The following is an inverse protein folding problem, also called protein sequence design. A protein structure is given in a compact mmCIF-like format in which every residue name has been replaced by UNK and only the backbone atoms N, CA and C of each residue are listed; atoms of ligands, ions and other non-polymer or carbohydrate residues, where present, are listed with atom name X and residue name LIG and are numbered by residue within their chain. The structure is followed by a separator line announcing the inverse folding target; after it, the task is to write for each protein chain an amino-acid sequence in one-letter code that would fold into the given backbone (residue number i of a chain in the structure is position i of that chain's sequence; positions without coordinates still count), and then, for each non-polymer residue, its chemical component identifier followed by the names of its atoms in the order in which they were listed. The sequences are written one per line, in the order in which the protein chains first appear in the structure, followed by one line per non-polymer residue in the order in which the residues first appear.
data_IF_348024111377
#
_entry.id   IF_348024111377
#
_cell.length_a   1.000
_cell.length_b   1.000
_cell.length_c   1.000
_cell.angle_alpha   90.00
_cell.angle_beta   90.00
_cell.angle_gamma   90.00
#
_symmetry.space_group_name_H-M   'P 1'
#
loop_
_entity.id
_entity.type
_entity.pdbx_description
1 polymer ?
#
# COMPACT_ATOMS: atom_id res chain seq x y z
N UNK A 1 3.47 8.31 18.38
CA UNK A 1 3.08 6.89 17.95
C UNK A 1 3.63 7.50 16.11
N UNK A 2 4.17 6.04 15.43
CA UNK A 2 5.02 6.61 14.33
C UNK A 2 3.85 5.97 12.83
N UNK A 3 2.84 6.50 12.57
CA UNK A 3 1.44 5.78 11.81
C UNK A 3 1.82 5.33 10.71
N UNK A 4 3.18 5.68 10.01
CA UNK A 4 3.61 5.01 8.95
C UNK A 4 4.56 3.49 9.07
N UNK A 5 5.14 3.66 10.10
CA UNK A 5 5.69 2.28 10.23
C UNK A 5 4.00 1.08 10.75
N UNK A 6 3.49 1.57 11.76
CA UNK A 6 2.13 0.88 12.23
C UNK A 6 1.59 0.72 10.72
N UNK A 7 1.56 1.30 10.37
CA UNK A 7 0.68 0.76 8.54
C UNK A 7 1.63 -0.18 8.08
N UNK A 8 2.79 0.55 7.85
CA UNK A 8 3.75 -1.15 7.14
C UNK A 8 3.64 -2.12 8.10
N UNK A 9 3.87 -1.99 9.26
CA UNK A 9 3.30 -3.60 9.85
C UNK A 9 2.73 -4.13 9.57
N UNK A 10 1.11 -3.67 9.74
CA UNK A 10 -0.03 -3.96 9.53
C UNK A 10 -0.48 -4.99 7.95
N UNK A 11 -0.13 -4.16 7.02
CA UNK A 11 -0.27 -4.31 6.11
C UNK A 11 0.38 -5.62 5.84
N UNK A 12 2.05 -5.14 5.74
CA UNK A 12 2.81 -6.64 5.49
C UNK A 12 2.37 -7.96 6.73
N UNK A 13 2.17 -7.78 7.84
CA UNK A 13 0.98 -8.96 8.12
C UNK A 13 0.14 -9.28 7.44
N UNK A 14 -0.70 -8.32 7.07
CA UNK A 14 -2.19 -8.80 6.78
C UNK A 14 -2.11 -9.32 4.94
N UNK A 15 -0.82 -8.85 4.54
CA UNK A 15 -0.34 -9.24 3.20
C UNK A 15 0.36 -11.03 3.60
N UNK A 16 0.88 -11.18 4.44
CA UNK A 16 1.36 -12.30 4.69
C UNK A 16 0.05 -13.42 4.79
N UNK A 17 -0.87 -13.08 5.55
CA UNK A 17 -2.12 -13.92 6.52
C UNK A 17 -3.10 -14.44 5.15
N UNK A 18 -2.96 -13.17 4.38
CA UNK A 18 -4.25 -13.68 3.03
C UNK A 18 -3.42 -13.77 1.69
N UNK A 19 -2.41 -13.71 1.42
CA UNK A 19 -1.86 -14.03 -0.12
C UNK A 19 -0.89 -15.73 -0.53
N UNK A 20 -1.10 -15.99 -0.98
CA UNK A 20 -0.94 -17.37 -1.13
C UNK A 20 1.00 -16.99 -2.11
N UNK A 21 0.94 -15.90 -2.46
CA UNK A 21 2.27 -15.35 -3.04
C UNK A 21 3.48 -15.21 -2.36
N UNK A 22 3.12 -15.04 -1.04
CA UNK A 22 3.90 -14.19 -0.25
C UNK A 22 4.71 -13.33 -0.54
N UNK A 23 4.26 -11.95 -1.12
CA UNK A 23 4.65 -10.65 -1.19
C UNK A 23 5.81 -10.36 -0.38
N UNK A 24 7.15 -9.80 -0.90
CA UNK A 24 8.20 -8.86 -0.57
C UNK A 24 7.50 -7.19 -0.32
N UNK A 25 7.43 -6.67 0.70
CA UNK A 25 7.19 -5.77 1.27
C UNK A 25 8.04 -4.68 1.80
N UNK A 26 8.41 -3.52 1.27
CA UNK A 26 9.43 -2.52 1.19
C UNK A 26 9.08 -1.54 1.63
N UNK A 27 9.95 -0.63 2.57
CA UNK A 27 9.41 0.57 2.48
C UNK A 27 10.43 1.69 1.66
N UNK A 28 11.42 1.33 0.76
CA UNK A 28 12.08 2.09 0.24
C UNK A 28 12.20 0.97 -0.82
N UNK A 29 12.25 1.28 -2.18
CA UNK A 29 12.12 0.82 -3.37
C UNK A 29 13.91 0.45 -3.44
N UNK A 30 13.88 -1.17 -3.49
CA UNK A 30 15.36 -1.64 -3.96
C UNK A 30 16.05 -1.20 -4.53
N UNK A 31 16.89 -1.01 -4.78
CA UNK A 31 17.99 -0.74 -6.17
C UNK A 31 17.74 -1.43 -7.38
N UNK A 32 17.45 -2.63 -6.88
CA UNK A 32 17.18 -4.06 -7.88
C UNK A 32 16.18 -5.22 -7.59
N UNK A 33 14.95 -5.11 -8.16
CA UNK A 33 14.17 -5.91 -8.35
C UNK A 33 14.50 -7.23 -8.26
N UNK A 34 14.95 -7.98 -7.50
CA UNK A 34 15.29 -9.69 -7.91
C UNK A 34 14.11 -10.49 -7.13
N UNK A 35 13.22 -10.04 -6.41
CA UNK A 35 12.56 -11.13 -6.13
C UNK A 35 11.17 -10.46 -6.37
N UNK A 36 10.14 -11.80 -6.55
CA UNK A 36 8.89 -11.13 -7.06
C UNK A 36 7.70 -12.04 -6.19
N UNK A 37 6.57 -12.05 -6.10
CA UNK A 37 6.21 -10.10 -6.05
C UNK A 37 7.15 -9.09 -5.25
N UNK A 38 6.94 -8.29 -5.51
CA UNK A 38 7.59 -6.68 -4.12
C UNK A 38 6.09 -5.74 -4.60
N UNK A 39 5.81 -5.44 -2.95
CA UNK A 39 5.58 -4.44 -2.86
C UNK A 39 6.46 -3.29 -2.42
N UNK A 40 6.08 -2.43 -2.91
CA UNK A 40 6.81 -0.78 -2.31
C UNK A 40 5.81 0.08 -1.20
N UNK A 41 5.87 0.20 -0.28
CA UNK A 41 5.01 1.23 0.48
C UNK A 41 5.58 2.02 1.22
N UNK A 42 4.89 3.15 0.88
CA UNK A 42 5.72 4.95 0.67
C UNK A 42 4.73 5.89 1.32
N UNK A 43 4.54 6.49 2.66
CA UNK A 43 3.96 7.82 2.47
C UNK A 43 4.35 8.98 2.26
N UNK A 44 3.27 9.56 1.23
CA UNK A 44 4.22 10.74 0.34
C UNK A 44 3.65 11.87 1.08
N UNK A 45 2.85 11.87 1.82
CA UNK A 45 2.66 13.13 2.60
C UNK A 45 1.92 13.05 3.79
N UNK A 46 1.71 13.68 5.15
CA UNK A 46 1.47 13.66 5.97
C UNK A 46 1.21 15.23 6.88
N UNK A 47 0.21 15.61 6.43
CA UNK A 47 0.21 17.25 6.22
C UNK A 47 -0.66 17.60 7.42
N UNK A 48 -0.76 18.63 7.81
CA UNK A 48 -2.18 18.61 9.05
C UNK A 48 -3.04 19.98 7.64
N UNK A 49 -4.33 19.21 7.99
CA UNK A 49 -5.11 19.96 6.82
C UNK A 49 -5.57 21.34 7.89
N UNK A 50 -5.35 22.33 7.17
CA UNK A 50 -5.75 23.62 8.04
C UNK A 50 -7.06 24.06 7.79
N UNK A 51 -7.44 23.86 6.88
CA UNK A 51 -9.36 23.21 6.95
C UNK A 51 -9.63 23.00 8.03
N UNK A 52 -9.22 22.56 8.70
CA UNK A 52 -10.05 21.83 10.12
C UNK A 52 -8.92 22.47 10.92
N UNK A 53 -8.17 23.45 11.15
CA UNK A 53 -7.67 23.59 12.90
C UNK A 53 -8.35 25.08 13.00
N UNK A 54 -9.05 24.48 13.97
CA UNK A 54 -10.05 25.24 14.83
C UNK A 54 -9.58 26.63 15.80
N UNK A 55 -10.16 27.59 16.12
CA UNK A 55 -9.65 28.17 17.38
C UNK A 55 -9.68 27.59 18.26
N UNK A 56 -9.86 26.44 18.76
CA UNK A 56 -9.93 25.91 20.01
C UNK A 56 -8.80 24.65 19.88
N UNK A 57 -8.17 24.42 18.87
CA UNK A 57 -7.16 23.56 18.27
C UNK A 57 -6.96 22.37 19.27
N UNK A 58 -8.40 21.82 19.47
CA UNK A 58 -8.48 20.51 21.00
C UNK A 58 -8.87 19.50 18.89
N UNK A 59 -9.02 19.30 17.80
CA UNK A 59 -9.42 18.71 16.67
C UNK A 59 -8.14 19.38 16.14
N UNK A 60 -7.36 18.35 15.43
CA UNK A 60 -6.54 18.71 14.27
C UNK A 60 -6.92 17.42 13.27
N UNK A 61 -6.94 17.88 11.76
CA UNK A 61 -6.88 17.04 10.75
C UNK A 61 -5.48 16.38 9.96
N UNK A 62 -5.10 15.36 10.18
CA UNK A 62 -3.88 14.82 9.28
C UNK A 62 -4.55 14.14 7.92
N UNK A 63 -3.90 15.12 6.80
CA UNK A 63 -3.83 13.56 6.02
C UNK A 63 -2.54 12.77 5.31
N UNK A 64 -2.94 11.84 5.21
CA UNK A 64 -1.97 10.89 5.02
C UNK A 64 -2.49 10.37 3.78
N UNK A 65 -1.03 10.24 2.87
CA UNK A 65 -1.02 9.75 1.68
C UNK A 65 0.03 8.64 1.34
N UNK A 66 -0.43 7.66 1.04
CA UNK A 66 0.44 6.09 1.41
C UNK A 66 0.41 5.83 -0.73
N UNK A 67 1.65 5.84 -0.93
CA UNK A 67 1.39 4.80 -2.56
C UNK A 67 2.15 3.45 -2.35
N UNK A 68 1.36 2.88 -3.24
CA UNK A 68 1.65 1.30 -3.17
C UNK A 68 2.23 1.10 -4.47
N UNK A 69 3.06 0.70 -4.64
CA UNK A 69 3.68 0.11 -6.09
C UNK A 69 3.92 -1.59 -5.61
N UNK A 70 3.32 -2.50 -6.64
CA UNK A 70 3.51 -3.66 -6.81
C UNK A 70 4.21 -3.81 -8.50
N UNK A 71 4.83 -4.74 -7.98
CA UNK A 71 5.42 -5.43 -9.23
C UNK A 71 5.56 -6.90 -8.81
N UNK A 72 5.22 -7.23 -9.98
CA UNK A 72 4.96 -8.90 -10.38
C UNK A 72 5.38 -9.02 -11.65
N UNK A 73 5.34 -10.56 -11.29
CA UNK A 73 5.75 -11.14 -12.97
C UNK A 73 5.47 -12.81 -12.82
N UNK A 74 5.26 -13.86 -13.77
CA UNK A 74 4.91 -15.16 -13.50
C UNK A 74 5.76 -15.51 -13.15
N UNK A 75 4.96 -16.45 -11.99
CA UNK A 75 5.47 -17.51 -10.77
C UNK A 75 4.91 -18.79 -11.48
N UNK A 76 6.05 -19.95 -10.88
CA UNK A 76 5.68 -21.24 -10.30
C UNK A 76 5.90 -21.51 -9.37
N UNK A 77 4.92 -21.94 -8.26
CA UNK A 77 4.43 -22.28 -6.99
C UNK A 77 3.55 -23.90 -7.00
N UNK A 78 4.65 -24.68 -6.88
CA UNK A 78 4.19 -26.09 -6.61
C UNK A 78 3.59 -26.80 -7.72
N UNK A 79 4.40 -26.38 -8.95
CA UNK A 79 4.06 -26.83 -10.39
C UNK A 79 2.99 -26.65 -10.80
N UNK A 80 2.21 -25.53 -10.18
CA UNK A 80 1.50 -24.81 -10.75
C UNK A 80 1.76 -23.31 -11.48
N UNK A 81 2.11 -23.11 -12.72
CA UNK A 81 2.35 -21.51 -13.18
C UNK A 81 0.74 -20.36 -12.81
N UNK A 82 1.45 -19.52 -12.25
CA UNK A 82 0.56 -18.45 -12.51
C UNK A 82 0.83 -17.09 -13.12
N UNK A 83 0.11 -16.47 -14.10
CA UNK A 83 0.20 -15.19 -14.89
C UNK A 83 0.51 -14.46 -14.06
N UNK A 84 1.12 -13.46 -14.35
CA UNK A 84 1.82 -11.77 -13.31
C UNK A 84 0.75 -11.38 -13.14
N UNK A 85 -0.52 -11.13 -14.39
CA UNK A 85 -1.39 -10.35 -14.10
C UNK A 85 -2.73 -10.99 -13.32
N UNK A 86 -2.78 -12.13 -13.01
CA UNK A 86 -3.72 -12.79 -11.96
C UNK A 86 -3.06 -12.60 -10.08
N UNK A 87 -1.62 -12.78 -10.40
CA UNK A 87 -0.86 -12.46 -9.02
C UNK A 87 -1.10 -10.78 -8.61
N UNK A 88 -1.04 -9.92 -9.92
CA UNK A 88 -1.30 -8.66 -9.78
C UNK A 88 -2.62 -8.44 -9.22
N UNK A 89 -3.93 -8.82 -9.84
CA UNK A 89 -4.90 -8.56 -9.24
C UNK A 89 -5.62 -9.25 -7.89
N UNK A 90 -5.04 -10.47 -7.46
CA UNK A 90 -5.11 -10.75 -6.28
C UNK A 90 -4.12 -9.73 -5.28
N UNK A 91 -3.05 -9.33 -5.48
CA UNK A 91 -2.83 -8.54 -4.33
C UNK A 91 -2.98 -7.01 -4.75
N UNK A 92 -3.74 -6.72 -5.66
CA UNK A 92 -4.67 -5.31 -5.77
C UNK A 92 -5.56 -5.19 -4.66
N UNK A 93 -6.77 -6.54 -4.94
CA UNK A 93 -7.79 -6.55 -4.03
C UNK A 93 -7.46 -6.61 -2.30
N UNK A 94 -6.72 -7.23 -2.50
CA UNK A 94 -6.01 -7.27 -0.84
C UNK A 94 -5.83 -6.12 -0.08
N UNK A 95 -4.37 -5.15 -0.89
CA UNK A 95 -4.39 -3.97 -0.59
C UNK A 95 -5.76 -2.74 -0.52
N UNK A 96 -7.07 -2.83 -1.64
CA UNK A 96 -8.12 -2.27 -1.19
C UNK A 96 -8.74 -2.90 0.17
N UNK A 97 -8.99 -3.75 0.04
CA UNK A 97 -9.40 -4.44 1.11
C UNK A 97 -8.60 -4.08 2.64
N UNK A 98 -7.63 -3.92 2.62
CA UNK A 98 -6.86 -3.45 3.71
C UNK A 98 -6.83 -2.04 4.33
N UNK A 99 -6.82 -1.35 2.94
CA UNK A 99 -6.73 0.08 3.20
C UNK A 99 -8.18 0.71 3.64
N UNK A 100 -8.90 0.12 2.83
CA UNK A 100 -10.40 0.07 3.09
C UNK A 100 -10.94 -0.07 4.84
N UNK A 101 -10.46 -1.05 5.45
CA UNK A 101 -11.07 -1.31 6.26
C UNK A 101 -9.95 -0.51 7.48
N UNK A 102 -8.67 0.04 7.36
CA UNK A 102 -8.57 1.19 7.81
C UNK A 102 -8.98 2.48 7.41
N UNK A 103 -9.76 2.60 6.67
CA UNK A 103 -10.64 4.15 7.04
C UNK A 103 -10.11 5.17 5.73
N UNK A 104 -8.96 4.24 4.78
CA UNK A 104 -8.53 5.11 3.36
C UNK A 104 -9.30 4.97 2.21
N UNK A 105 -9.21 6.13 1.15
CA UNK A 105 -9.91 6.13 0.24
C UNK A 105 -8.67 6.07 -1.10
N UNK A 106 -9.51 5.54 -1.90
CA UNK A 106 -8.41 4.81 -3.05
C UNK A 106 -8.74 6.32 -3.98
N UNK A 107 -7.55 6.70 -4.16
CA UNK A 107 -7.68 8.20 -5.04
C UNK A 107 -6.72 7.98 -6.43
N UNK A 108 -5.98 6.69 -6.46
CA UNK A 108 -5.89 6.25 -8.35
C UNK A 108 -5.43 4.54 -8.20
N UNK A 109 -5.35 4.39 -9.30
CA UNK A 109 -5.26 2.82 -9.27
C UNK A 109 -4.54 2.82 -10.78
N UNK A 110 -3.30 3.06 -10.90
CA UNK A 110 -3.27 2.67 -12.55
C UNK A 110 -1.56 1.78 -13.02
N UNK A 111 -1.78 1.32 -13.90
CA UNK A 111 -0.52 0.55 -14.35
C UNK A 111 0.66 1.55 -14.55
N UNK A 112 2.02 0.88 -14.72
CA UNK A 112 2.83 1.92 -14.92
C UNK A 112 3.91 0.70 -15.75
N UNK A 113 4.90 2.05 -16.15
CA UNK A 113 5.39 1.42 -17.41
C UNK A 113 6.78 0.90 -16.23
N UNK A 114 7.58 -0.09 -16.90
CA UNK A 114 9.07 -0.81 -15.77
C UNK A 114 9.67 -0.76 -17.19
N UNK A 115 11.26 -1.03 -17.02
CA UNK A 115 11.99 -0.91 -17.88
C UNK A 115 11.98 -2.16 -18.41
N UNK A 116 11.38 -3.36 -17.41
CA UNK A 116 11.74 -5.18 -17.86
C UNK A 116 10.26 -5.43 -18.27
N UNK A 117 9.95 -5.87 -19.39
CA UNK A 117 8.55 -6.23 -20.19
C UNK A 117 8.01 -7.31 -19.43
N UNK A 118 9.23 -7.93 -18.80
CA UNK A 118 8.64 -9.35 -17.99
C UNK A 118 7.72 -9.12 -16.60
N UNK A 119 7.86 -7.63 -16.45
CA UNK A 119 7.56 -7.17 -14.93
C UNK A 119 6.42 -6.15 -15.45
N UNK A 120 5.20 -6.64 -14.54
CA UNK A 120 3.87 -5.93 -14.38
C UNK A 120 3.90 -4.63 -13.35
N UNK A 121 3.74 -3.28 -13.84
CA UNK A 121 3.47 -2.70 -12.21
C UNK A 121 2.17 -1.94 -12.39
N UNK A 122 1.59 -1.78 -11.01
CA UNK A 122 0.87 -1.17 -10.82
C UNK A 122 1.28 -0.19 -9.54
N UNK A 123 0.49 1.59 -9.82
CA UNK A 123 0.47 2.07 -8.93
C UNK A 123 -0.67 2.20 -7.79
N UNK A 124 -0.59 2.16 -6.77
CA UNK A 124 -2.22 2.65 -6.14
C UNK A 124 -1.42 4.05 -5.26
N UNK A 125 -2.62 5.10 -4.85
CA UNK A 125 -2.09 5.84 -4.20
C UNK A 125 -3.87 6.04 -3.11
N UNK A 126 -3.44 5.67 -1.68
CA UNK A 126 -4.90 5.93 -1.01
C UNK A 126 -4.65 6.83 -0.09
N UNK A 127 -5.56 7.39 0.24
CA UNK A 127 -5.60 8.81 1.36
C UNK A 127 -6.91 8.30 2.29
N UNK A 128 -6.10 8.87 3.34
CA UNK A 128 -6.84 9.38 4.82
C UNK A 128 -6.81 10.38 5.18
N UNK A 129 -7.82 10.98 6.06
CA UNK A 129 -8.09 11.94 6.98
C UNK A 129 -8.05 11.33 8.29
N UNK A 130 -6.96 11.57 9.19
CA UNK A 130 -7.12 11.33 10.48
C UNK A 130 -7.18 12.14 11.26
N UNK A 131 -8.26 12.27 12.41
CA UNK A 131 -8.87 12.77 13.62
C UNK A 131 -8.66 12.62 14.88
N UNK A 132 -8.89 13.39 15.98
CA UNK A 132 -8.59 12.37 17.07
C UNK A 132 -9.67 11.21 17.27
N UNK A 133 -10.37 11.39 16.58
CA UNK A 133 -11.33 9.60 16.39
C UNK A 133 -10.43 8.82 15.95
N UNK A 134 -10.13 8.81 14.40
CA UNK A 134 -9.63 7.31 13.65
C UNK A 134 -8.51 7.70 14.37
N UNK A 135 -7.28 8.31 14.91
CA UNK A 135 -6.02 7.98 15.29
C UNK A 135 -6.70 6.44 16.26
N UNK A 136 -7.09 6.55 17.40
CA UNK A 136 -7.53 5.19 17.85
C UNK A 136 -6.98 4.34 17.10
N UNK A 137 -7.35 3.54 16.36
CA UNK A 137 -7.77 2.38 15.17
C UNK A 137 -6.00 2.18 15.10
N UNK A 138 -5.00 3.04 15.35
CA UNK A 138 -3.61 2.91 14.65
C UNK A 138 -2.73 2.65 16.48
#
# INVERSE_FOLDING_TARGET
MNIETTIFKKYKQYLKDNSKFAPNVFNKAPKNLSVFPTIVLKEINNTEDSNYTSLDRKEFVNEITSTIDIYTKDMIIDGVKYPSKEIMNELKYLTFEFFQAWGFTRTQCSEADYLNLEVDRLVIIETCKLNSWNRKIF
#
